data_IF_194901856676
#
_entry.id   IF_194901856676
#
_cell.length_a   1.000
_cell.length_b   1.000
_cell.length_c   1.000
_cell.angle_alpha   90.00
_cell.angle_beta   90.00
_cell.angle_gamma   90.00
#
_symmetry.space_group_name_H-M   'P 1'
#
loop_
_entity.id
_entity.type
_entity.pdbx_description
1 polymer ?
#
# COMPACT_ATOMS: atom_id res chain seq x y z
N UNK A 1 -20.17 -1.92 17.88
CA UNK A 1 -19.53 -2.99 17.47
C UNK A 1 -18.49 -2.65 16.07
N UNK A 2 -17.13 -2.92 15.66
CA UNK A 2 -16.77 -3.23 14.28
C UNK A 2 -16.95 -4.92 14.23
N UNK A 3 -17.25 -5.63 13.32
CA UNK A 3 -17.14 -6.50 12.45
C UNK A 3 -16.51 -6.75 11.49
N UNK A 4 -15.15 -7.58 11.57
CA UNK A 4 -14.03 -8.14 11.03
C UNK A 4 -14.28 -9.45 10.67
N UNK A 5 -14.79 -9.42 8.99
CA UNK A 5 -14.79 -11.11 9.34
C UNK A 5 -13.58 -11.68 8.11
N UNK A 6 -13.40 -13.00 8.96
CA UNK A 6 -12.09 -13.86 8.30
C UNK A 6 -12.29 -14.86 7.92
N UNK A 7 -12.30 -15.11 6.91
CA UNK A 7 -12.81 -16.27 6.01
C UNK A 7 -11.93 -16.09 4.57
N UNK A 8 -10.43 -15.03 4.82
CA UNK A 8 -9.40 -15.40 3.67
C UNK A 8 -9.86 -15.13 2.55
N UNK A 9 -11.03 -14.70 1.91
CA UNK A 9 -11.43 -14.65 0.61
C UNK A 9 -12.00 -15.42 -0.07
N UNK A 10 -11.64 -16.78 0.25
CA UNK A 10 -12.11 -17.92 -0.01
C UNK A 10 -13.62 -17.46 -0.70
N UNK A 11 -14.33 -17.17 -0.11
CA UNK A 11 -15.85 -17.26 -0.44
C UNK A 11 -16.43 -15.89 -0.97
N UNK A 12 -15.03 -15.15 -1.64
CA UNK A 12 -14.81 -13.71 -2.31
C UNK A 12 -16.23 -12.56 -1.37
N UNK A 13 -15.54 -12.24 -0.12
CA UNK A 13 -16.47 -11.28 0.62
C UNK A 13 -16.65 -9.86 0.03
N UNK A 14 -15.94 -9.57 -0.35
CA UNK A 14 -16.23 -8.68 -1.48
C UNK A 14 -17.31 -8.22 -2.14
N UNK A 15 -17.87 -9.45 -2.33
CA UNK A 15 -19.37 -9.67 -3.13
C UNK A 15 -20.48 -9.64 -2.54
N UNK A 16 -20.80 -9.89 -0.38
CA UNK A 16 -21.82 -10.18 0.19
C UNK A 16 -21.26 -9.61 1.39
N UNK A 17 -20.03 -9.50 2.20
CA UNK A 17 -20.02 -8.87 3.54
C UNK A 17 -20.21 -7.74 3.84
N UNK A 18 -20.46 -6.84 2.71
CA UNK A 18 -20.81 -5.48 3.08
C UNK A 18 -21.87 -4.99 4.08
N UNK A 19 -23.15 -5.69 3.76
CA UNK A 19 -24.54 -6.10 4.48
C UNK A 19 -24.12 -6.73 6.32
N UNK A 20 -23.36 -7.23 6.19
CA UNK A 20 -22.90 -7.91 7.32
C UNK A 20 -21.88 -7.49 8.35
N UNK A 21 -20.53 -6.88 7.57
CA UNK A 21 -19.39 -6.66 8.43
C UNK A 21 -18.60 -5.45 7.42
N UNK A 22 -18.14 -4.89 8.13
CA UNK A 22 -17.50 -3.58 8.05
C UNK A 22 -15.78 -3.96 7.46
N UNK A 23 -15.46 -4.83 7.73
CA UNK A 23 -14.07 -5.12 6.80
C UNK A 23 -14.02 -6.92 6.78
N UNK A 24 -13.18 -7.31 5.24
CA UNK A 24 -12.87 -8.94 5.56
C UNK A 24 -11.77 -8.83 4.68
N UNK A 25 -11.03 -10.17 5.73
CA UNK A 25 -9.90 -10.45 4.72
C UNK A 25 -10.25 -10.93 3.38
N UNK A 26 -9.16 -10.60 2.59
CA UNK A 26 -9.48 -11.08 1.19
C UNK A 26 -8.45 -11.85 1.17
N UNK A 27 -7.24 -12.50 2.00
CA UNK A 27 -5.98 -13.17 1.45
C UNK A 27 -6.25 -13.91 2.91
N UNK A 28 -5.20 -15.55 2.90
CA UNK A 28 -4.34 -16.31 4.08
C UNK A 28 -3.82 -15.32 4.52
N UNK A 29 -3.62 -15.88 5.64
CA UNK A 29 -2.55 -15.03 6.72
C UNK A 29 -1.32 -14.46 6.49
N UNK A 30 -1.20 -13.17 6.61
CA UNK A 30 0.31 -12.37 5.81
C UNK A 30 1.61 -13.39 6.47
N UNK A 31 2.72 -13.28 6.63
CA UNK A 31 4.15 -13.55 6.97
C UNK A 31 4.96 -12.66 6.90
N UNK A 32 5.66 -12.78 7.85
CA UNK A 32 6.44 -11.61 8.35
C UNK A 32 7.75 -12.08 7.54
N UNK A 33 7.80 -11.72 5.79
CA UNK A 33 8.87 -11.88 4.29
C UNK A 33 7.91 -11.00 3.69
N UNK A 34 8.93 -10.62 3.00
CA UNK A 34 8.49 -10.28 1.52
C UNK A 34 8.15 -10.50 0.46
N UNK A 35 8.66 -11.79 -0.38
CA UNK A 35 8.18 -12.26 -0.85
C UNK A 35 8.61 -13.74 -0.99
N UNK A 36 7.72 -15.15 -1.36
CA UNK A 36 7.69 -16.07 -1.11
C UNK A 36 7.13 -16.51 -2.43
N UNK A 37 8.09 -17.32 -3.14
CA UNK A 37 8.13 -17.98 -4.64
C UNK A 37 7.18 -19.28 -4.05
N UNK A 38 7.87 -20.12 -3.75
CA UNK A 38 6.86 -21.28 -3.46
C UNK A 38 5.59 -21.01 -3.03
N UNK A 39 4.93 -19.97 -2.52
CA UNK A 39 3.32 -19.96 -2.02
C UNK A 39 2.89 -19.00 -3.48
N UNK A 40 3.69 -18.89 -4.65
CA UNK A 40 2.21 -18.56 -5.90
C UNK A 40 2.14 -19.87 -6.51
N UNK A 41 2.95 -21.16 -5.84
CA UNK A 41 2.94 -22.31 -6.05
C UNK A 41 1.73 -23.09 -5.70
N UNK A 42 0.86 -22.13 -4.50
CA UNK A 42 0.53 -22.77 -3.72
C UNK A 42 0.78 -23.99 -2.90
N UNK A 43 2.24 -23.66 -2.64
CA UNK A 43 2.76 -24.93 -1.43
C UNK A 43 2.97 -24.68 -0.24
N UNK A 44 2.26 -23.29 0.19
CA UNK A 44 2.49 -22.62 1.85
C UNK A 44 1.03 -22.52 1.53
N UNK A 45 0.97 -22.53 2.95
CA UNK A 45 -0.89 -21.66 3.47
C UNK A 45 -0.39 -20.49 4.33
N UNK A 46 -0.92 -19.54 3.39
CA UNK A 46 -0.83 -18.01 3.66
C UNK A 46 -0.08 -17.40 2.57
N UNK A 47 0.26 -16.31 2.98
CA UNK A 47 0.94 -15.28 2.13
C UNK A 47 2.15 -14.77 2.48
N UNK A 48 2.34 -13.38 2.36
CA UNK A 48 3.67 -12.83 2.50
C UNK A 48 2.93 -10.94 2.03
N UNK A 49 3.61 -9.85 2.25
CA UNK A 49 3.51 -8.49 1.68
C UNK A 49 3.23 -8.76 0.24
N UNK A 50 4.22 -9.43 -0.60
CA UNK A 50 4.24 -9.05 -2.10
C UNK A 50 2.83 -9.86 -2.44
N UNK A 51 2.94 -10.96 -1.91
CA UNK A 51 1.41 -12.08 -2.19
C UNK A 51 0.01 -12.06 -1.71
N UNK A 52 -0.05 -10.52 -1.08
CA UNK A 52 -1.34 -10.30 -0.42
C UNK A 52 -1.47 -9.19 -0.84
N UNK A 53 -0.18 -8.36 -1.45
CA UNK A 53 -0.57 -6.46 -2.36
C UNK A 53 -1.18 -7.20 -3.67
N UNK A 54 -0.66 -8.41 -3.95
CA UNK A 54 -0.96 -9.28 -5.57
C UNK A 54 -2.49 -9.38 -5.92
N UNK A 55 -3.25 -10.06 -4.59
CA UNK A 55 -4.36 -10.65 -4.54
C UNK A 55 -5.56 -9.42 -4.34
N UNK A 56 -5.09 -7.99 -4.00
CA UNK A 56 -5.83 -6.67 -3.93
C UNK A 56 -6.45 -6.30 -5.38
N UNK A 57 -5.45 -7.28 -6.54
CA UNK A 57 -5.78 -6.41 -7.94
C UNK A 57 -7.35 -7.04 -8.04
N UNK A 58 -7.84 -5.42 -8.62
CA UNK A 58 -9.38 -5.53 -9.20
C UNK A 58 -10.50 -5.41 -7.84
N UNK A 59 -10.16 -5.58 -6.67
CA UNK A 59 -10.87 -4.83 -5.47
C UNK A 59 -11.14 -3.93 -5.11
N UNK A 60 -10.95 -3.01 -5.70
CA UNK A 60 -10.61 -1.84 -5.29
C UNK A 60 -12.16 -1.03 -5.04
N UNK A 61 -12.90 -1.35 -6.48
CA UNK A 61 -14.38 -1.02 -6.33
C UNK A 61 -15.07 -1.65 -5.33
N UNK A 62 -14.83 -2.23 -4.48
CA UNK A 62 -15.24 -3.39 -3.47
C UNK A 62 -15.24 -2.37 -2.02
N UNK A 63 -14.25 -1.77 -2.21
CA UNK A 63 -13.73 -1.06 -0.86
C UNK A 63 -14.76 0.89 -1.04
N UNK A 64 -15.00 0.82 0.18
CA UNK A 64 -15.90 2.18 0.29
C UNK A 64 -15.85 2.72 1.83
N UNK A 65 -16.60 3.33 1.99
CA UNK A 65 -16.75 4.49 3.79
C UNK A 65 -17.39 3.22 4.52
N UNK A 66 -16.61 3.06 5.82
CA UNK A 66 -17.11 1.72 6.27
C UNK A 66 -17.14 0.24 5.97
N UNK A 67 -16.42 0.11 4.57
CA UNK A 67 -16.26 -1.20 3.88
C UNK A 67 -14.60 -1.44 3.36
N UNK A 68 -14.06 -2.59 4.21
CA UNK A 68 -12.87 -2.20 3.75
C UNK A 68 -12.23 -3.60 3.49
N UNK A 69 -11.66 -3.85 2.01
CA UNK A 69 -10.70 -5.23 1.88
C UNK A 69 -9.85 -4.96 2.69
N UNK A 70 -9.67 -6.02 3.12
CA UNK A 70 -8.43 -6.77 4.47
C UNK A 70 -7.05 -7.05 4.04
N UNK A 71 -6.09 -7.07 3.37
CA UNK A 71 -4.81 -7.79 2.92
C UNK A 71 -4.38 -8.50 4.29
N UNK A 72 -4.51 -7.98 5.38
CA UNK A 72 -4.10 -8.93 6.82
C UNK A 72 -2.87 -7.36 7.67
N UNK A 73 -2.76 -8.06 8.65
CA UNK A 73 -2.00 -7.08 9.45
C UNK A 73 -0.64 -6.64 8.76
N UNK A 74 0.14 -5.60 8.97
CA UNK A 74 0.91 -5.14 9.31
C UNK A 74 2.21 -5.69 9.86
N UNK A 75 3.49 -6.18 9.06
CA UNK A 75 4.68 -7.13 9.47
C UNK A 75 5.84 -5.99 9.99
N UNK A 76 5.66 -4.89 9.38
CA UNK A 76 6.37 -3.89 10.49
C UNK A 76 6.96 -3.95 11.74
N UNK A 77 8.27 -4.08 12.13
CA UNK A 77 8.86 -3.98 13.33
C UNK A 77 9.10 -5.75 13.96
N UNK A 78 8.76 -7.08 13.17
CA UNK A 78 8.72 -8.58 13.64
C UNK A 78 10.38 -8.78 12.97
N UNK A 79 10.82 -7.80 12.26
CA UNK A 79 12.88 -7.79 12.52
C UNK A 79 12.93 -8.90 11.28
N UNK A 80 11.99 -9.30 9.93
CA UNK A 80 12.53 -9.94 9.13
C UNK A 80 12.60 -8.52 7.94
N UNK A 81 11.35 -8.23 7.55
CA UNK A 81 11.37 -6.95 6.87
C UNK A 81 12.38 -5.84 6.71
N UNK A 82 13.47 -5.65 5.91
CA UNK A 82 14.01 -4.41 5.88
C UNK A 82 13.62 -3.01 5.84
N UNK A 83 13.82 -1.64 5.78
CA UNK A 83 13.39 -0.63 6.79
C UNK A 83 12.26 0.00 4.95
N UNK A 84 13.13 -0.55 4.01
CA UNK A 84 12.44 0.12 2.65
C UNK A 84 11.32 -1.02 2.61
N UNK A 85 11.41 -2.27 2.50
CA UNK A 85 10.64 -3.07 2.55
C UNK A 85 9.08 -2.52 3.86
N UNK A 86 9.22 -2.38 4.93
CA UNK A 86 8.60 -2.11 6.04
C UNK A 86 7.21 -0.89 5.58
N UNK A 87 8.54 0.44 4.93
CA UNK A 87 7.94 1.78 4.15
C UNK A 87 7.41 1.18 3.22
N UNK A 88 7.08 0.01 2.36
CA UNK A 88 6.72 0.10 1.36
C UNK A 88 5.03 -0.95 1.33
N UNK A 89 5.18 -1.54 2.80
CA UNK A 89 4.15 -2.30 2.80
C UNK A 89 2.92 -1.13 3.83
N UNK A 90 3.85 -0.50 4.24
CA UNK A 90 2.96 0.81 4.91
C UNK A 90 2.05 1.42 3.83
N UNK A 91 3.02 2.14 3.24
CA UNK A 91 2.46 3.24 1.49
C UNK A 91 1.24 1.74 1.13
N UNK A 92 2.09 1.05 0.42
CA UNK A 92 1.05 0.35 -0.33
C UNK A 92 -0.52 -0.12 0.50
N UNK A 93 -0.32 -0.63 1.88
CA UNK A 93 -1.68 -0.65 2.54
C UNK A 93 -2.23 0.61 2.53
N UNK A 94 -1.63 1.37 2.57
CA UNK A 94 -2.68 3.01 3.16
C UNK A 94 -3.11 3.25 1.67
N UNK A 95 -2.67 3.00 0.71
CA UNK A 95 -3.43 3.63 -0.53
C UNK A 95 -4.12 2.51 -1.33
N UNK A 96 -4.15 1.08 -0.62
CA UNK A 96 -5.46 0.78 -0.52
C UNK A 96 -6.59 1.09 0.19
N UNK A 97 -6.25 1.98 0.90
CA UNK A 97 -7.02 1.75 2.30
C UNK A 97 -7.40 0.86 2.83
N UNK A 98 -6.88 -0.16 3.08
CA UNK A 98 -6.63 -1.33 3.84
C UNK A 98 -6.10 -0.82 5.87
N UNK A 99 -7.16 -1.59 6.23
CA UNK A 99 -6.95 -1.80 7.66
C UNK A 99 -5.66 -1.45 7.83
N UNK A 100 -5.06 -0.53 8.96
CA UNK A 100 -3.67 -0.23 8.90
C UNK A 100 -3.68 -0.80 11.13
N UNK A 101 -3.47 -2.42 11.15
CA UNK A 101 -3.44 -3.37 12.07
C UNK A 101 -1.63 -3.38 12.53
N UNK A 102 -0.85 -2.64 13.52
CA UNK A 102 0.02 -3.48 13.70
C UNK A 102 0.37 -4.53 14.07
N UNK A 103 1.03 -5.71 13.81
CA UNK A 103 0.84 -7.15 14.15
C UNK A 103 2.57 -7.05 14.79
N UNK A 104 2.75 -6.24 15.50
CA UNK A 104 4.40 -5.96 16.06
C UNK A 104 3.95 -5.86 17.78
N UNK A 105 4.97 -6.69 18.82
CA UNK A 105 5.31 -6.19 19.77
C UNK A 105 5.00 -4.40 20.39
N UNK A 106 4.45 -3.70 20.69
CA UNK A 106 4.58 -2.29 20.67
C UNK A 106 5.31 -2.45 21.72
N UNK A 107 5.43 -2.89 22.97
CA UNK A 107 5.98 -2.76 24.01
C UNK A 107 8.02 -2.54 23.83
N UNK A 108 8.22 -3.01 22.83
CA UNK A 108 9.27 -3.45 22.05
C UNK A 108 9.59 -2.84 20.98
N UNK A 109 9.73 -1.63 20.63
CA UNK A 109 10.06 -1.17 19.02
C UNK A 109 11.25 -0.74 18.87
N UNK A 110 11.70 -0.66 18.28
CA UNK A 110 12.87 0.61 18.07
C UNK A 110 12.48 1.63 17.27
N UNK A 111 12.78 2.92 17.59
CA UNK A 111 12.97 4.39 16.72
C UNK A 111 12.46 4.00 15.24
N UNK A 112 13.51 3.16 14.82
CA UNK A 112 12.68 3.45 13.30
C UNK A 112 11.48 2.88 12.87
N UNK A 113 11.35 1.62 13.41
CA UNK A 113 9.74 0.54 13.18
C UNK A 113 8.71 1.96 14.19
N UNK A 114 8.88 2.91 15.02
CA UNK A 114 7.72 3.77 15.41
C UNK A 114 7.42 5.07 14.34
N UNK A 115 8.96 5.50 13.83
CA UNK A 115 8.71 6.66 13.09
C UNK A 115 7.85 6.45 11.66
N UNK A 116 8.04 4.95 11.03
CA UNK A 116 7.32 4.50 10.13
C UNK A 116 5.90 4.38 10.36
N UNK A 117 5.78 3.49 11.75
CA UNK A 117 4.13 3.20 11.99
C UNK A 117 3.48 4.47 12.38
N UNK A 118 4.17 5.62 12.57
CA UNK A 118 3.88 6.46 13.19
C UNK A 118 3.45 7.97 12.47
N UNK A 119 3.77 7.28 10.83
CA UNK A 119 3.69 8.22 9.72
C UNK A 119 2.51 9.09 9.61
N UNK A 120 2.51 10.34 9.76
CA UNK A 120 1.33 10.97 10.07
C UNK A 120 0.67 11.38 8.49
N UNK A 121 2.00 11.20 7.45
CA UNK A 121 1.26 11.84 6.19
C UNK A 121 0.74 10.40 5.29
N UNK A 122 1.27 9.28 5.75
CA UNK A 122 0.74 8.16 5.60
C UNK A 122 -0.61 7.75 6.00
N UNK A 123 -0.20 7.84 7.03
CA UNK A 123 -1.53 7.04 8.08
C UNK A 123 -3.20 8.70 7.10
N UNK A 124 -2.91 9.81 7.23
CA UNK A 124 -3.62 10.71 6.51
C UNK A 124 -4.16 10.30 5.56
N UNK A 125 -3.22 9.76 4.12
CA UNK A 125 -3.64 9.26 2.87
C UNK A 125 -4.77 7.94 3.42
N UNK A 126 -3.82 7.08 4.22
CA UNK A 126 -5.40 5.42 4.58
C UNK A 126 -6.55 6.09 5.23
N UNK A 127 -6.53 7.38 5.78
CA UNK A 127 -7.98 7.46 6.78
C UNK A 127 -8.45 8.60 5.76
N UNK A 128 -7.95 8.65 4.57
CA UNK A 128 -8.77 9.78 3.95
C UNK A 128 -10.41 9.56 3.43
N UNK A 129 -10.87 10.77 3.36
CA UNK A 129 -12.72 10.58 3.92
C UNK A 129 -13.58 10.48 2.47
N UNK A 130 -12.56 9.67 1.33
CA UNK A 130 -13.34 9.62 0.33
C UNK A 130 -13.16 8.00 0.57
N UNK A 131 -12.43 7.33 1.16
CA UNK A 131 -12.86 5.94 1.56
C UNK A 131 -12.48 4.97 0.01
N UNK A 132 -11.73 5.97 -0.70
CA UNK A 132 -11.32 5.30 -2.42
C UNK A 132 -10.37 4.28 -1.84
N UNK A 133 -10.06 3.10 -2.44
CA UNK A 133 -8.78 2.20 -2.28
C UNK A 133 -8.32 2.60 -3.94
N UNK A 134 -6.83 3.09 -4.35
CA UNK A 134 -6.17 3.13 -5.40
C UNK A 134 -6.20 1.28 -5.87
N UNK A 135 -6.20 1.94 -7.51
CA UNK A 135 -5.95 0.57 -8.41
C UNK A 135 -4.78 0.77 -8.92
N UNK A 136 -3.78 -0.10 -9.59
CA UNK A 136 -2.61 0.25 -10.39
C UNK A 136 -2.83 0.69 -11.55
N UNK A 137 -1.92 2.30 -11.97
CA UNK A 137 -2.49 2.68 -12.99
C UNK A 137 -1.26 2.70 -14.25
N UNK A 138 0.11 2.37 -13.41
CA UNK A 138 0.85 1.64 -14.40
C UNK A 138 1.15 0.47 -13.83
N UNK A 139 1.84 -1.00 -14.26
CA UNK A 139 2.10 -1.92 -13.88
C UNK A 139 2.83 -2.91 -14.77
N UNK A 140 4.34 -2.45 -15.08
CA UNK A 140 5.19 -2.68 -15.78
C UNK A 140 6.54 -3.11 -15.28
N UNK A 141 6.37 -5.02 -15.58
CA UNK A 141 6.79 -6.12 -14.96
C UNK A 141 7.01 -6.03 -13.57
N UNK A 142 7.82 -5.19 -13.03
CA UNK A 142 8.45 -5.29 -11.51
C UNK A 142 8.48 -3.81 -11.37
N UNK A 143 7.64 -2.91 -11.86
CA UNK A 143 7.43 -1.31 -11.13
C UNK A 143 5.64 -0.88 -11.59
N UNK A 144 5.71 -0.38 -10.54
CA UNK A 144 4.04 -0.35 -10.51
C UNK A 144 3.80 1.40 -9.82
N UNK A 145 2.67 1.84 -10.31
CA UNK A 145 2.42 2.90 -9.94
C UNK A 145 0.96 3.13 -9.31
N UNK A 146 1.33 3.09 -8.32
CA UNK A 146 -0.68 3.22 -8.11
C UNK A 146 -1.14 5.05 -7.71
N UNK A 147 -2.79 5.05 -8.06
CA UNK A 147 -2.65 6.30 -7.94
C UNK A 147 -4.42 6.72 -7.63
N UNK A 148 -4.18 7.26 -5.98
CA UNK A 148 -5.28 6.77 -5.06
C UNK A 148 -6.07 8.78 -5.06
N UNK A 149 -7.08 9.07 -5.44
CA UNK A 149 -8.09 9.49 -5.50
C UNK A 149 -7.80 10.37 -3.76
N UNK A 150 -7.62 11.64 -3.31
CA UNK A 150 -8.01 11.85 -1.79
C UNK A 150 -8.93 13.24 -2.27
N UNK A 151 -9.47 14.26 -1.02
CA UNK A 151 -10.58 14.62 -0.41
C UNK A 151 -9.68 15.90 -1.18
N UNK A 152 -10.93 17.02 -1.53
CA UNK A 152 -9.90 18.09 -2.03
C UNK A 152 -9.28 18.28 -3.38
N UNK A 153 -9.45 17.21 -4.27
CA UNK A 153 -9.17 16.89 -5.87
C UNK A 153 -7.31 16.86 -5.60
N UNK A 154 -7.13 16.43 -4.25
CA UNK A 154 -5.62 15.78 -4.32
C UNK A 154 -5.67 14.47 -4.39
N UNK A 155 -4.37 13.87 -5.26
CA UNK A 155 -3.88 12.78 -5.55
C UNK A 155 -2.92 11.75 -4.32
N UNK A 156 -2.66 10.77 -3.72
CA UNK A 156 -1.59 10.05 -3.49
C UNK A 156 -1.24 9.43 -5.12
N UNK A 157 0.32 9.29 -5.21
CA UNK A 157 0.69 8.52 -6.21
C UNK A 157 2.20 8.00 -5.31
N UNK A 158 1.72 6.47 -5.61
CA UNK A 158 2.57 5.58 -4.77
C UNK A 158 3.47 4.78 -5.83
N UNK A 159 4.80 5.11 -5.91
CA UNK A 159 5.80 4.28 -6.87
C UNK A 159 6.61 3.41 -6.38
N UNK A 160 6.28 1.81 -6.93
CA UNK A 160 6.49 1.07 -6.05
C UNK A 160 7.62 0.06 -7.02
N UNK A 161 9.20 -0.49 -6.55
CA UNK A 161 9.99 -0.87 -7.07
C UNK A 161 10.05 -2.12 -6.45
N UNK A 162 9.07 -3.58 -7.16
CA UNK A 162 9.53 -4.75 -7.02
C UNK A 162 11.17 -5.51 -7.11
N UNK A 163 11.90 -4.58 -7.65
CA UNK A 163 13.18 -5.54 -8.14
C UNK A 163 14.13 -5.72 -6.87
N UNK A 164 15.00 -6.67 -7.36
CA UNK A 164 16.05 -6.49 -6.39
C UNK A 164 17.01 -5.70 -6.14
N UNK A 165 17.04 -4.76 -6.96
CA UNK A 165 17.81 -3.54 -7.07
C UNK A 165 17.41 -2.34 -7.13
N UNK A 166 17.84 -1.46 -6.87
CA UNK A 166 17.82 -0.08 -7.33
C UNK A 166 17.17 0.21 -8.51
N UNK A 167 16.09 1.16 -8.62
CA UNK A 167 15.32 1.34 -9.99
C UNK A 167 15.89 3.18 -10.01
N UNK A 168 16.28 3.12 -11.22
CA UNK A 168 16.02 4.87 -11.56
C UNK A 168 15.69 4.96 -12.58
N UNK A 169 14.32 5.83 -12.75
CA UNK A 169 13.68 6.81 -14.16
C UNK A 169 13.32 8.24 -14.11
N UNK A 170 13.24 8.26 -15.29
CA UNK A 170 12.62 9.35 -15.92
C UNK A 170 11.20 9.31 -15.71
N UNK A 171 10.57 9.76 -14.83
CA UNK A 171 9.02 9.76 -15.05
C UNK A 171 8.15 10.59 -15.23
N UNK A 172 7.60 10.61 -16.80
CA UNK A 172 7.04 11.90 -17.09
C UNK A 172 5.10 11.67 -16.91
N UNK A 173 4.79 12.59 -16.53
CA UNK A 173 3.69 12.89 -15.66
C UNK A 173 2.29 12.87 -16.74
N UNK A 174 2.34 13.27 -17.52
CA UNK A 174 1.46 12.58 -18.83
C UNK A 174 1.50 11.15 -18.70
N UNK A 175 2.19 10.00 -17.89
CA UNK A 175 1.88 8.65 -18.41
C UNK A 175 0.73 8.76 -17.10
N UNK A 176 0.74 9.34 -16.10
CA UNK A 176 -0.43 8.78 -15.45
C UNK A 176 -1.39 9.79 -15.31
N UNK A 177 -2.75 10.11 -16.41
CA UNK A 177 -3.78 11.25 -16.43
C UNK A 177 -4.09 12.45 -15.39
N UNK A 178 -3.02 12.95 -14.87
CA UNK A 178 -3.07 14.11 -13.62
C UNK A 178 -2.33 15.41 -14.53
N UNK A 179 -3.45 16.88 -14.01
CA UNK A 179 -3.17 17.50 -14.06
C UNK A 179 -1.92 18.34 -13.95
N UNK A 180 -0.86 18.77 -14.31
CA UNK A 180 0.04 19.31 -14.60
C UNK A 180 0.20 21.01 -13.03
N UNK A 181 -0.90 20.65 -12.82
CA UNK A 181 -0.73 21.98 -11.96
C UNK A 181 -1.00 21.87 -10.31
N UNK A 182 -0.61 20.41 -9.95
CA UNK A 182 -0.04 20.25 -8.36
C UNK A 182 1.50 20.29 -8.04
N UNK A 183 1.50 20.54 -6.52
CA UNK A 183 2.40 20.93 -6.32
C UNK A 183 2.63 18.88 -5.35
N UNK A 184 3.96 18.61 -4.85
CA UNK A 184 3.81 17.54 -5.03
C UNK A 184 4.89 17.60 -3.28
N UNK A 185 4.62 16.39 -2.70
CA UNK A 185 5.24 16.64 -1.08
C UNK A 185 5.29 15.07 -1.20
N UNK A 186 6.83 14.62 -1.01
CA UNK A 186 7.37 13.14 -0.36
C UNK A 186 7.06 13.36 0.85
N UNK A 187 6.50 11.76 1.13
CA UNK A 187 5.93 11.77 2.51
C UNK A 187 6.89 11.03 3.41
N UNK A 188 7.73 10.29 3.14
CA UNK A 188 9.03 9.68 3.51
C UNK A 188 9.71 10.66 4.15
N UNK A 189 10.60 11.48 3.02
CA UNK A 189 11.42 13.08 3.21
C UNK A 189 10.41 13.66 3.54
N UNK A 190 9.62 13.93 3.42
CA UNK A 190 8.67 15.52 4.08
C UNK A 190 8.90 16.69 3.59
N UNK A 191 9.53 16.29 2.00
CA UNK A 191 10.02 17.35 1.44
C UNK A 191 9.02 18.02 0.34
N UNK A 192 8.73 19.14 -0.08
CA UNK A 192 8.08 19.94 -0.91
C UNK A 192 8.96 20.07 -2.44
N UNK A 193 8.08 19.61 -3.47
CA UNK A 193 8.81 20.07 -4.72
C UNK A 193 7.85 19.85 -5.92
N UNK A 194 7.83 21.63 -5.94
CA UNK A 194 6.86 21.80 -7.30
C UNK A 194 6.74 21.07 -8.92
N UNK A 195 5.56 20.39 -9.42
CA UNK A 195 5.60 19.93 -10.12
C UNK A 195 6.34 20.91 -11.22
N UNK A 196 6.18 20.22 -12.62
CA UNK A 196 7.29 20.96 -13.60
C UNK A 196 6.39 20.19 -14.78
N UNK A 197 6.77 20.62 -15.36
CA UNK A 197 6.05 20.18 -17.05
C UNK A 197 7.07 18.79 -17.48
N UNK A 198 8.46 19.12 -16.91
CA UNK A 198 9.65 18.16 -17.33
C UNK A 198 9.08 16.84 -16.60
N UNK A 199 10.21 16.18 -16.96
CA UNK A 199 10.49 14.74 -16.26
C UNK A 199 10.54 14.65 -14.96
N UNK A 200 10.10 13.90 -13.79
CA UNK A 200 10.68 13.70 -12.92
C UNK A 200 11.59 12.83 -12.56
N UNK A 201 13.15 12.86 -11.87
CA UNK A 201 13.81 11.41 -11.61
C UNK A 201 13.98 10.80 -10.57
N UNK A 202 13.65 9.94 -10.41
CA UNK A 202 13.23 9.15 -9.47
C UNK A 202 13.98 8.20 -8.87
N UNK A 203 14.57 7.52 -7.93
CA UNK A 203 15.43 6.41 -7.26
C UNK A 203 14.83 5.95 -6.43
N UNK A 204 14.24 4.54 -6.77
CA UNK A 204 14.02 4.00 -5.94
C UNK A 204 14.25 2.73 -5.46
N UNK A 205 14.53 2.72 -4.41
CA UNK A 205 15.19 1.45 -3.41
C UNK A 205 15.07 0.13 -4.17
N UNK A 206 15.90 -0.72 -3.68
CA UNK A 206 15.16 -2.45 -3.93
C UNK A 206 14.49 -2.71 -2.98
N UNK A 207 12.88 -3.29 -3.41
CA UNK A 207 11.70 -3.36 -2.74
C UNK A 207 11.13 -1.94 -1.82
N UNK A 208 11.53 -0.89 -2.22
CA UNK A 208 11.40 0.56 -1.45
C UNK A 208 10.05 0.91 -2.47
N UNK A 209 9.55 2.14 -1.86
CA UNK A 209 9.05 3.28 -2.95
C UNK A 209 9.21 4.41 -2.66
N UNK A 210 9.04 5.36 -3.80
CA UNK A 210 8.46 7.29 -3.38
C UNK A 210 7.19 7.14 -3.52
N UNK A 211 6.84 7.62 -2.40
CA UNK A 211 5.28 7.92 -2.29
C UNK A 211 4.70 9.40 -1.97
N UNK A 212 4.20 10.68 -3.06
CA UNK A 212 3.93 11.48 -2.45
C UNK A 212 2.30 11.72 -2.61
N UNK A 213 1.88 13.13 -2.05
CA UNK A 213 0.66 13.26 -2.14
C UNK A 213 0.49 14.85 -2.67
#
# INVERSE_FOLDING_TARGET
MVFSICEWGLNKPWLWAKNVGHLWRTTGDIRNNWDIPDAKEGKVWGGCVVINLDMQEGLAPYTDTDHWNDPDMLEIGNGVLTLEEAKSQLSLWAVLAAPLMAGNDLRNMDEETRKILTNTEIIRIAQDSLGIAANKSIDEERFEVFVKPLQNNKLSLCFFNRENNEKELHFDWKNIKVALHYQIRDVWEHREQRLTNKAVHLKIPRHGVVHFH
#
